data_IF_033967904217
#
_entry.id   IF_033967904217
#
_cell.length_a   1.000
_cell.length_b   1.000
_cell.length_c   1.000
_cell.angle_alpha   90.00
_cell.angle_beta   90.00
_cell.angle_gamma   90.00
#
_symmetry.space_group_name_H-M   'P 1'
#
loop_
_entity.id
_entity.type
_entity.pdbx_description
1 polymer ?
#
# COMPACT_ATOMS: atom_id res chain seq x y z
N UNK A 1 2.59 8.08 -7.62
CA UNK A 1 3.11 9.58 -7.33
C UNK A 1 4.41 9.48 -8.29
N UNK A 2 4.51 10.19 -9.31
CA UNK A 2 5.53 10.15 -10.36
C UNK A 2 6.96 11.04 -9.27
N UNK A 3 7.70 10.46 -9.17
CA UNK A 3 9.18 11.05 -8.47
C UNK A 3 10.62 10.46 -9.29
N UNK A 4 11.56 11.75 -8.85
CA UNK A 4 12.83 11.39 -9.72
C UNK A 4 13.14 10.14 -9.40
N UNK A 5 14.17 9.57 -10.31
CA UNK A 5 14.99 8.87 -10.20
C UNK A 5 16.16 8.46 -10.88
N UNK A 6 17.52 9.35 -10.42
CA UNK A 6 18.23 9.09 -11.60
C UNK A 6 18.28 10.47 -12.33
N UNK A 7 18.46 9.87 -14.11
CA UNK A 7 17.90 10.46 -15.31
C UNK A 7 16.34 10.02 -15.43
N UNK A 8 15.59 9.91 -14.66
CA UNK A 8 14.20 9.08 -15.12
C UNK A 8 13.33 9.29 -13.98
N UNK A 9 12.36 9.58 -14.75
CA UNK A 9 11.29 9.65 -13.98
C UNK A 9 10.41 8.03 -13.21
N UNK A 10 10.31 8.06 -12.33
CA UNK A 10 9.37 6.58 -11.76
C UNK A 10 7.77 6.95 -11.03
N UNK A 11 7.02 5.73 -11.37
CA UNK A 11 5.75 5.94 -10.49
C UNK A 11 5.56 5.23 -9.21
N UNK A 12 5.83 5.58 -8.08
CA UNK A 12 6.01 5.05 -6.60
C UNK A 12 4.67 4.91 -5.90
N UNK A 13 4.76 4.17 -5.28
CA UNK A 13 3.21 3.59 -4.52
C UNK A 13 3.44 3.29 -3.35
N UNK A 14 3.37 4.16 -2.33
CA UNK A 14 3.69 3.68 -0.61
C UNK A 14 2.48 3.08 -0.24
N UNK A 15 2.27 2.06 0.85
CA UNK A 15 1.53 1.54 1.42
C UNK A 15 1.85 1.56 2.78
N UNK A 16 1.37 2.26 3.84
CA UNK A 16 0.87 2.16 5.14
C UNK A 16 0.56 1.21 5.77
N UNK A 17 0.86 0.50 6.36
CA UNK A 17 -0.07 -0.85 6.61
C UNK A 17 0.22 -1.24 8.55
N UNK A 18 -0.78 -1.09 8.90
CA UNK A 18 -0.52 -1.43 10.71
C UNK A 18 -0.28 -3.31 10.88
N UNK A 19 0.60 -3.06 11.65
CA UNK A 19 1.05 -4.85 12.16
C UNK A 19 0.09 -5.13 12.82
N UNK A 20 -0.78 -6.53 12.54
CA UNK A 20 -1.66 -6.71 13.13
C UNK A 20 -1.75 -8.57 13.67
N UNK A 21 -0.32 -8.91 13.80
CA UNK A 21 -0.27 -10.20 13.69
C UNK A 21 -0.86 -11.07 14.96
N UNK A 22 -0.98 -10.41 16.06
CA UNK A 22 -1.54 -10.80 17.57
C UNK A 22 -2.89 -10.78 17.58
N UNK A 23 -3.19 -10.25 15.69
CA UNK A 23 -5.16 -10.05 15.74
C UNK A 23 -5.22 -8.68 16.05
N UNK A 24 -6.18 -8.50 14.86
CA UNK A 24 -7.15 -6.82 15.00
C UNK A 24 -7.33 -6.39 16.49
N UNK A 25 -7.32 -5.66 16.92
CA UNK A 25 -7.49 -4.71 18.66
C UNK A 25 -9.37 -4.68 17.79
N UNK A 26 -9.85 -3.70 16.87
CA UNK A 26 -11.49 -4.14 16.75
C UNK A 26 -11.65 -5.38 16.19
N UNK A 27 -11.10 -6.84 16.68
CA UNK A 27 -11.73 -8.13 15.89
C UNK A 27 -12.66 -8.43 17.29
N UNK A 28 -13.77 -8.51 16.99
CA UNK A 28 -14.71 -9.30 18.32
C UNK A 28 -14.54 -10.72 18.10
N UNK A 29 -15.18 -11.40 19.25
CA UNK A 29 -15.48 -13.11 19.76
C UNK A 29 -15.50 -13.74 18.33
N UNK A 30 -17.00 -12.90 17.69
CA UNK A 30 -17.26 -13.41 16.65
C UNK A 30 -16.27 -13.57 15.39
N UNK A 31 -15.47 -12.89 15.25
CA UNK A 31 -14.23 -12.76 13.70
C UNK A 31 -14.97 -11.36 13.36
N UNK A 32 -15.88 -11.08 13.57
CA UNK A 32 -16.09 -9.30 13.21
C UNK A 32 -15.80 -8.11 13.60
N UNK A 33 -15.38 -7.39 12.29
CA UNK A 33 -14.98 -6.34 12.86
C UNK A 33 -16.05 -5.51 13.69
N UNK A 34 -15.53 -4.82 14.82
CA UNK A 34 -16.37 -4.43 15.36
C UNK A 34 -16.63 -2.56 15.15
N UNK A 35 -16.15 -2.03 14.28
CA UNK A 35 -15.51 -0.93 13.53
C UNK A 35 -15.73 -0.40 12.22
N UNK A 36 -16.82 -1.62 11.81
CA UNK A 36 -17.51 -0.59 10.55
C UNK A 36 -18.19 0.65 9.50
N UNK A 37 -18.16 0.69 10.78
CA UNK A 37 -19.50 2.17 10.75
C UNK A 37 -18.06 3.39 10.85
N UNK A 38 -17.07 3.76 11.19
CA UNK A 38 -15.32 4.39 11.65
C UNK A 38 -14.96 4.29 10.09
N UNK A 39 -14.62 2.47 10.22
CA UNK A 39 -13.66 2.18 9.08
C UNK A 39 -14.58 1.24 8.12
N UNK A 40 -15.37 2.26 7.71
CA UNK A 40 -15.78 1.31 6.50
C UNK A 40 -14.89 0.45 5.09
N UNK A 41 -13.76 1.45 4.89
CA UNK A 41 -12.97 1.60 3.59
C UNK A 41 -12.32 0.44 3.84
N UNK A 42 -11.92 -0.72 4.73
CA UNK A 42 -10.55 -1.23 4.74
C UNK A 42 -11.40 -3.28 4.60
N UNK A 43 -11.53 -3.34 6.22
CA UNK A 43 -12.92 -4.69 6.57
C UNK A 43 -13.28 -5.35 5.59
N UNK A 44 -14.65 -3.80 5.54
CA UNK A 44 -16.02 -4.35 4.72
C UNK A 44 -15.87 -4.38 3.27
N UNK A 45 -14.57 -4.15 2.34
CA UNK A 45 -14.53 -3.98 1.35
C UNK A 45 -13.12 -5.37 1.01
N UNK A 46 -12.71 -6.17 1.79
CA UNK A 46 -11.97 -7.11 1.61
C UNK A 46 -12.02 -8.00 1.10
N UNK A 47 -13.01 -8.67 1.12
CA UNK A 47 -14.09 -9.73 0.70
C UNK A 47 -14.24 -9.25 -0.98
N UNK A 48 -14.14 -8.20 -1.28
CA UNK A 48 -14.49 -7.84 -2.67
C UNK A 48 -13.21 -7.38 -2.95
N UNK A 49 -13.36 -7.11 -4.25
CA UNK A 49 -12.23 -7.13 -5.11
C UNK A 49 -11.96 -5.58 -5.07
N UNK A 50 -10.75 -4.97 -4.89
CA UNK A 50 -11.38 -3.44 -5.44
C UNK A 50 -10.11 -3.31 -6.57
N UNK A 51 -9.68 -3.56 -7.38
CA UNK A 51 -9.71 -3.84 -8.55
C UNK A 51 -10.96 -4.44 -9.84
N UNK A 52 -11.44 -3.26 -10.52
CA UNK A 52 -12.67 -3.82 -11.36
C UNK A 52 -12.36 -5.00 -12.84
N UNK A 53 -10.99 -5.03 -13.00
CA UNK A 53 -10.79 -5.68 -13.64
C UNK A 53 -9.82 -7.04 -13.26
N UNK A 54 -10.31 -7.66 -11.72
CA UNK A 54 -9.54 -9.12 -11.35
C UNK A 54 -11.19 -9.57 -10.98
N UNK A 55 -11.59 -10.32 -11.32
CA UNK A 55 -12.54 -11.49 -10.73
C UNK A 55 -12.34 -12.01 -9.32
N UNK A 56 -13.94 -12.11 -9.00
CA UNK A 56 -13.29 -12.37 -7.29
C UNK A 56 -13.01 -13.89 -7.06
N UNK A 57 -12.23 -14.27 -6.90
CA UNK A 57 -11.82 -15.81 -6.24
C UNK A 57 -11.78 -16.02 -5.12
N UNK A 58 -12.71 -16.74 -4.55
CA UNK A 58 -13.12 -17.04 -2.69
C UNK A 58 -11.94 -17.95 -2.45
N UNK A 59 -11.16 -18.74 -3.49
CA UNK A 59 -10.38 -19.98 -2.91
C UNK A 59 -8.59 -19.38 -3.09
N UNK A 60 -8.68 -17.93 -3.19
CA UNK A 60 -7.61 -17.15 -2.71
C UNK A 60 -7.76 -15.94 -1.70
N UNK A 61 -8.76 -16.28 -1.10
CA UNK A 61 -8.62 -15.61 0.40
C UNK A 61 -8.49 -16.53 1.86
N UNK A 62 -8.44 -15.60 2.80
CA UNK A 62 -7.70 -16.21 4.15
C UNK A 62 -8.93 -16.95 4.62
N UNK A 63 -10.06 -16.31 4.64
CA UNK A 63 -11.55 -16.65 5.04
C UNK A 63 -11.98 -18.52 4.80
N UNK A 64 -12.43 -18.63 5.65
CA UNK A 64 -12.54 -20.30 5.68
C UNK A 64 -13.76 -20.81 4.05
N UNK A 65 -13.75 -21.66 3.59
CA UNK A 65 -14.63 -22.14 2.65
C UNK A 65 -16.07 -21.74 3.37
N UNK A 66 -16.52 -22.19 4.20
CA UNK A 66 -17.70 -22.16 4.85
C UNK A 66 -18.21 -20.44 4.92
N UNK A 67 -17.53 -19.55 4.83
CA UNK A 67 -18.18 -18.46 4.78
C UNK A 67 -18.64 -17.62 3.74
N UNK A 68 -18.32 -18.68 2.46
CA UNK A 68 -18.78 -18.51 0.82
C UNK A 68 -19.84 -19.02 0.52
N UNK A 69 -20.09 -20.50 1.20
CA UNK A 69 -21.58 -21.15 1.35
C UNK A 69 -22.70 -20.70 2.13
N UNK A 70 -22.44 -19.66 3.14
CA UNK A 70 -23.21 -19.14 4.53
C UNK A 70 -23.27 -17.82 3.94
N UNK A 71 -25.01 -17.31 4.12
CA UNK A 71 -25.50 -15.75 4.02
C UNK A 71 -25.36 -15.02 2.57
N UNK A 72 -25.52 -13.61 2.91
CA UNK A 72 -25.48 -12.91 1.60
C UNK A 72 -24.03 -12.21 1.77
N UNK A 73 -23.03 -13.29 0.91
CA UNK A 73 -21.46 -12.68 0.60
C UNK A 73 -21.69 -11.55 -0.80
N UNK A 74 -21.14 -10.44 -0.17
CA UNK A 74 -21.59 -9.20 -0.95
C UNK A 74 -19.84 -9.48 -2.43
N UNK A 75 -20.51 -9.57 -3.56
CA UNK A 75 -19.68 -10.05 -4.41
C UNK A 75 -19.61 -9.01 -5.74
N UNK A 76 -18.63 -8.74 -6.11
CA UNK A 76 -18.47 -7.71 -7.43
C UNK A 76 -19.00 -7.99 -8.50
N UNK A 77 -19.61 -9.62 -9.01
CA UNK A 77 -20.23 -9.86 -10.00
C UNK A 77 -21.94 -10.61 -9.52
N UNK A 78 -22.28 -10.21 -9.07
CA UNK A 78 -23.89 -10.79 -8.41
C UNK A 78 -24.67 -9.93 -8.24
N UNK A 79 -23.90 -9.26 -6.51
CA UNK A 79 -24.97 -8.46 -5.49
C UNK A 79 -23.68 -6.80 -5.27
N UNK A 80 -24.46 -5.65 -5.95
CA UNK A 80 -23.51 -4.56 -5.86
C UNK A 80 -24.55 -3.87 -4.90
N UNK A 81 -24.14 -4.06 -3.59
CA UNK A 81 -24.76 -3.21 -2.88
C UNK A 81 -24.14 -2.01 -2.76
N UNK A 82 -24.99 -1.29 -2.99
CA UNK A 82 -24.75 0.19 -3.28
C UNK A 82 -23.75 0.91 -2.32
N UNK A 83 -24.20 0.71 -1.45
CA UNK A 83 -23.36 1.23 0.09
C UNK A 83 -21.96 0.93 0.03
N UNK A 84 -21.47 -0.91 -0.42
CA UNK A 84 -20.30 -1.45 -0.92
C UNK A 84 -19.56 -0.72 -2.24
N UNK A 85 -20.24 -0.52 -2.98
CA UNK A 85 -19.55 -0.20 -4.31
C UNK A 85 -19.41 1.30 -3.96
N UNK A 86 -20.49 1.98 -3.40
CA UNK A 86 -19.99 3.64 -2.94
C UNK A 86 -18.17 3.32 -2.04
N UNK A 87 -18.37 2.15 -0.94
CA UNK A 87 -17.04 2.46 -0.35
C UNK A 87 -15.76 1.74 -1.39
N UNK A 88 -16.05 0.75 -1.95
CA UNK A 88 -15.05 0.53 -3.46
C UNK A 88 -14.31 2.08 -3.50
N UNK A 89 -15.56 2.95 -4.40
CA UNK A 89 -14.63 4.21 -5.33
C UNK A 89 -14.31 5.02 -3.85
N UNK A 90 -15.08 5.25 -2.84
CA UNK A 90 -14.28 5.82 -1.53
C UNK A 90 -12.69 5.69 -1.65
N UNK A 91 -12.63 4.20 -1.35
CA UNK A 91 -11.21 3.79 -0.95
C UNK A 91 -10.44 4.05 -1.82
N UNK A 92 -10.68 3.78 -3.42
CA UNK A 92 -9.77 4.18 -4.50
C UNK A 92 -9.77 5.33 -4.46
N UNK A 93 -10.29 6.57 -4.15
CA UNK A 93 -10.26 7.49 -4.22
C UNK A 93 -9.35 8.30 -3.06
N UNK A 94 -9.56 7.83 -1.82
CA UNK A 94 -8.65 8.05 -0.78
C UNK A 94 -6.88 7.70 -1.30
N UNK A 95 -6.64 5.92 -1.59
CA UNK A 95 -5.90 6.21 -2.10
C UNK A 95 -4.85 6.78 -3.03
N UNK A 96 -5.86 7.44 -4.02
CA UNK A 96 -5.10 8.43 -4.84
C UNK A 96 -5.00 9.79 -4.09
N UNK A 97 -5.94 10.26 -3.34
CA UNK A 97 -5.56 11.57 -2.70
C UNK A 97 -4.87 11.78 -1.92
N UNK A 98 -4.31 10.39 -1.08
CA UNK A 98 -3.53 10.04 -0.16
C UNK A 98 -1.71 10.21 -0.53
N UNK A 99 -1.74 9.67 -1.91
CA UNK A 99 -0.85 8.90 -2.77
C UNK A 99 0.37 10.19 -2.44
N UNK A 100 0.21 11.30 -2.45
CA UNK A 100 1.24 12.68 -2.93
C UNK A 100 1.99 12.39 -1.17
N UNK A 101 1.11 12.66 -0.27
CA UNK A 101 1.16 12.49 1.12
C UNK A 101 2.03 11.77 1.59
N UNK A 102 1.42 10.26 1.70
CA UNK A 102 2.29 9.17 1.48
C UNK A 102 3.58 9.45 0.96
N UNK A 103 4.19 9.44 -0.13
CA UNK A 103 5.76 9.81 -0.52
C UNK A 103 6.25 10.79 0.17
N UNK A 104 5.50 11.88 0.34
CA UNK A 104 6.17 12.96 1.06
C UNK A 104 6.85 12.47 2.76
N UNK A 105 5.89 11.58 3.28
CA UNK A 105 6.05 11.24 4.67
C UNK A 105 7.47 10.03 4.78
N UNK A 106 7.16 9.36 3.59
CA UNK A 106 8.44 8.59 3.31
C UNK A 106 10.05 9.62 3.03
N UNK A 107 9.56 10.68 1.85
CA UNK A 107 11.02 11.30 1.92
C UNK A 107 11.52 12.34 3.12
N UNK A 108 10.24 13.05 3.73
CA UNK A 108 10.87 12.82 5.70
C UNK A 108 11.52 11.74 6.19
N UNK A 109 10.99 10.39 6.34
CA UNK A 109 11.72 9.90 6.98
C UNK A 109 13.20 8.85 6.31
N UNK A 110 13.28 9.71 4.79
CA UNK A 110 14.78 9.04 4.05
C UNK A 110 14.11 7.56 3.43
N UNK A 111 12.81 6.81 3.47
CA UNK A 111 12.46 6.52 3.04
C UNK A 111 12.56 5.98 1.09
N UNK A 112 13.39 6.34 0.45
CA UNK A 112 13.39 6.89 -1.00
C UNK A 112 13.57 6.16 -1.46
N UNK A 113 13.37 3.95 -1.07
CA UNK A 113 14.18 2.73 -1.37
C UNK A 113 12.96 2.02 -2.01
N UNK A 114 12.29 2.21 -3.19
CA UNK A 114 11.04 1.00 -3.66
C UNK A 114 11.98 -0.21 -4.32
N UNK A 115 10.78 -1.20 -4.31
CA UNK A 115 11.02 -2.67 -5.35
C UNK A 115 10.54 -2.15 -6.61
N UNK A 116 10.17 -3.01 -7.30
CA UNK A 116 9.84 -2.83 -8.79
C UNK A 116 8.25 -3.49 -8.47
N UNK A 117 7.39 -3.10 -9.03
CA UNK A 117 6.23 -3.68 -8.81
C UNK A 117 6.13 -4.91 -9.73
N UNK A 118 5.37 -5.98 -9.24
CA UNK A 118 5.40 -7.38 -9.47
C UNK A 118 6.81 -8.02 -9.86
N UNK A 119 7.61 -7.56 -9.22
CA UNK A 119 8.84 -8.14 -8.87
C UNK A 119 9.08 -8.38 -7.54
N UNK A 120 8.92 -7.33 -6.42
CA UNK A 120 9.49 -7.09 -5.31
C UNK A 120 8.47 -6.30 -4.35
N UNK A 121 8.56 -6.21 -3.17
CA UNK A 121 8.52 -5.42 -2.05
C UNK A 121 9.42 -4.61 -1.02
N UNK A 122 9.99 -3.28 -1.37
CA UNK A 122 10.55 -3.37 -0.13
C UNK A 122 9.76 -2.69 0.94
N UNK A 123 10.25 -3.07 1.67
CA UNK A 123 9.09 -3.06 3.67
C UNK A 123 10.21 -2.35 3.97
N UNK A 124 9.82 -1.33 5.01
CA UNK A 124 10.39 -0.63 6.01
C UNK A 124 9.44 -1.23 7.50
N UNK A 125 10.41 -1.34 8.72
CA UNK A 125 9.74 -1.39 9.93
C UNK A 125 9.76 -0.02 10.28
N UNK A 126 8.95 0.47 10.78
CA UNK A 126 9.20 2.02 11.77
C UNK A 126 8.24 1.95 12.94
N UNK A 127 9.20 2.60 13.57
CA UNK A 127 8.81 2.69 14.89
C UNK A 127 7.61 4.10 14.68
N UNK A 128 6.39 3.93 15.84
CA UNK A 128 5.00 4.45 15.68
C UNK A 128 5.47 5.88 15.52
N UNK A 129 6.26 6.48 16.82
CA UNK A 129 6.33 7.73 17.11
C UNK A 129 7.16 8.76 16.00
N UNK A 130 8.35 7.59 15.34
CA UNK A 130 8.65 8.70 14.26
C UNK A 130 7.56 8.97 13.29
N UNK A 131 6.55 8.00 12.72
CA UNK A 131 6.17 7.85 11.88
C UNK A 131 5.38 9.26 12.14
N UNK A 132 4.56 9.13 13.32
CA UNK A 132 3.46 10.23 13.95
C UNK A 132 4.20 11.57 13.84
N UNK A 133 5.77 11.99 13.92
CA UNK A 133 6.40 13.25 14.47
C UNK A 133 6.33 13.12 12.35
N UNK A 134 6.58 12.62 11.96
CA UNK A 134 6.72 12.85 10.52
C UNK A 134 4.92 13.07 9.90
N UNK A 135 4.11 12.63 10.02
CA UNK A 135 3.07 13.45 9.84
C UNK A 135 3.05 14.90 10.54
N UNK A 136 3.00 15.27 11.79
CA UNK A 136 2.96 16.38 12.06
C UNK A 136 4.09 17.46 11.35
N UNK A 137 5.27 17.02 10.98
CA UNK A 137 5.97 17.88 10.34
C UNK A 137 5.65 17.96 9.08
N UNK A 138 4.80 16.78 8.24
CA UNK A 138 4.74 17.24 6.83
C UNK A 138 3.26 18.08 7.23
N UNK A 139 2.45 18.17 8.16
CA UNK A 139 1.31 19.19 8.10
C UNK A 139 2.02 20.96 8.67
N UNK A 140 2.91 20.92 9.05
CA UNK A 140 3.60 21.88 9.17
C UNK A 140 4.53 22.60 7.68
N UNK A 141 5.05 21.59 7.08
CA UNK A 141 5.91 21.49 5.74
C UNK A 141 4.93 21.82 4.75
N UNK A 142 3.86 21.42 4.64
CA UNK A 142 2.69 21.56 3.62
C UNK A 142 2.43 23.40 3.55
N UNK A 143 3.28 24.40 4.41
CA UNK A 143 3.52 26.04 4.58
C UNK A 143 4.69 26.22 4.43
N UNK A 144 5.86 25.52 3.58
CA UNK A 144 6.91 25.78 3.14
C UNK A 144 7.48 24.82 1.85
N UNK A 145 8.31 24.64 1.07
CA UNK A 145 8.43 24.15 0.35
C UNK A 145 9.00 22.64 -0.17
N UNK A 146 8.81 22.17 -0.82
CA UNK A 146 8.58 20.47 -0.94
C UNK A 146 10.01 19.72 -0.82
N UNK A 147 10.72 19.11 -0.32
CA UNK A 147 11.60 18.58 0.03
C UNK A 147 11.81 17.26 -1.56
N UNK A 148 12.70 17.41 -2.30
CA UNK A 148 13.26 16.00 -3.53
C UNK A 148 14.08 15.62 -2.88
N UNK A 149 13.58 13.71 -2.58
CA UNK A 149 14.71 13.12 -2.58
C UNK A 149 15.20 12.55 -4.31
N UNK A 150 16.21 11.66 -4.13
CA UNK A 150 16.72 11.18 -5.35
C UNK A 150 16.18 9.37 -5.18
N UNK A 151 15.30 9.11 -5.68
CA UNK A 151 14.40 7.91 -5.70
C UNK A 151 15.37 6.62 -6.11
N UNK A 152 15.59 5.47 -5.89
CA UNK A 152 16.13 4.42 -6.14
C UNK A 152 15.31 3.24 -6.17
N UNK A 153 15.57 2.66 -7.28
CA UNK A 153 14.99 1.09 -7.30
C UNK A 153 15.74 0.23 -7.12
N UNK A 154 15.19 -0.94 -6.00
CA UNK A 154 15.98 -2.36 -5.78
C UNK A 154 15.29 -3.39 -6.93
N UNK A 155 16.51 -4.40 -7.19
CA UNK A 155 15.84 -4.89 -7.99
C UNK A 155 16.92 -5.96 -8.01
N UNK A 156 16.70 -7.28 -7.83
CA UNK A 156 17.81 -8.71 -7.68
C UNK A 156 17.59 -9.16 -9.53
N UNK A 157 16.72 -9.36 -10.50
CA UNK A 157 16.90 -9.54 -11.48
C UNK A 157 17.66 -9.38 -12.33
N UNK A 158 18.31 -9.78 -13.17
CA UNK A 158 19.50 -8.78 -13.58
C UNK A 158 19.08 -8.40 -14.70
N UNK A 159 18.06 -9.22 -15.99
CA UNK A 159 17.46 -8.56 -16.92
C UNK A 159 17.32 -7.51 -16.38
N UNK A 160 16.09 -7.06 -15.97
CA UNK A 160 15.49 -5.85 -14.99
C UNK A 160 16.06 -5.17 -14.58
N UNK A 161 17.28 -5.43 -13.83
CA UNK A 161 18.19 -4.11 -13.04
C UNK A 161 19.09 -3.62 -14.75
N UNK A 162 19.48 -4.38 -15.49
CA UNK A 162 19.91 -3.81 -16.79
C UNK A 162 19.19 -3.04 -17.51
N UNK A 163 17.81 -3.30 -17.87
CA UNK A 163 16.55 -2.51 -18.35
C UNK A 163 17.01 -1.50 -17.42
N UNK A 164 16.39 -1.51 -16.17
CA UNK A 164 16.22 0.00 -15.27
C UNK A 164 16.79 0.79 -15.71
N UNK A 165 18.92 0.35 -15.47
CA UNK A 165 19.65 1.15 -15.70
C UNK A 165 19.94 1.92 -17.17
N UNK A 166 19.16 0.94 -17.90
CA UNK A 166 19.29 1.85 -19.51
C UNK A 166 18.59 3.05 -19.97
N UNK A 167 16.99 2.69 -19.18
CA UNK A 167 16.23 3.86 -18.72
C UNK A 167 16.95 4.93 -17.97
N UNK A 168 18.09 4.91 -17.79
CA UNK A 168 18.45 6.14 -16.44
C UNK A 168 18.30 5.84 -15.04
N UNK A 169 17.33 4.81 -14.45
CA UNK A 169 16.79 4.94 -13.11
C UNK A 169 17.54 4.67 -12.55
N UNK A 170 18.03 5.25 -11.07
CA UNK A 170 18.90 5.05 -10.34
C UNK A 170 18.37 4.01 -9.71
N UNK A 171 19.76 2.81 -9.46
CA UNK A 171 19.49 1.01 -8.75
C UNK A 171 20.00 1.21 -7.48
N UNK A 172 19.67 0.40 -6.25
CA UNK A 172 20.15 0.37 -5.31
C UNK A 172 21.30 -0.35 -5.26
N UNK A 173 22.22 -0.39 -4.52
CA UNK A 173 23.64 -0.66 -4.44
C UNK A 173 23.67 -1.94 -3.09
N UNK A 174 22.43 -2.33 -2.35
CA UNK A 174 22.52 -3.66 -1.84
C UNK A 174 23.50 -3.57 -0.51
N UNK A 175 24.54 -2.88 0.06
CA UNK A 175 25.14 -2.66 1.30
C UNK A 175 24.34 -1.55 2.54
N UNK A 176 23.98 -2.68 3.88
CA UNK A 176 23.36 -1.95 4.94
C UNK A 176 21.86 -1.20 5.41
N UNK A 177 21.09 -2.08 4.28
CA UNK A 177 19.88 -0.86 4.23
C UNK A 177 18.87 -1.16 5.42
N UNK A 178 18.12 -0.29 5.32
CA UNK A 178 16.94 -0.13 6.44
C UNK A 178 15.68 -0.47 6.16
N UNK A 179 15.87 -1.52 4.83
CA UNK A 179 14.06 -1.81 4.72
C UNK A 179 14.61 -3.88 4.26
N UNK A 180 13.62 -4.53 4.32
CA UNK A 180 13.39 -5.78 3.84
C UNK A 180 13.24 -5.47 2.49
N UNK A 181 13.84 -6.64 1.94
CA UNK A 181 13.43 -6.63 0.31
C UNK A 181 13.02 -8.40 0.14
N UNK A 182 11.68 -8.02 -0.63
CA UNK A 182 10.62 -9.16 -0.71
C UNK A 182 10.44 -9.24 -1.63
N UNK A 183 11.00 -10.43 -2.35
CA UNK A 183 10.32 -11.22 -3.30
C UNK A 183 9.18 -11.62 -3.89
N UNK A 184 8.58 -11.41 -4.51
CA UNK A 184 7.05 -12.07 -5.51
C UNK A 184 7.57 -13.46 -5.70
#
# INVERSE_FOLDING_TARGET
MEVTSGDASIYVIAVFAGNALNGCQNLGDNNLCGIYDERPLVCRIYPAEINPFIPLNPASKICPPEVWDEGEVLFTDRIIDPVLANQIECSRKADRDDARAKIAICEILGLNVAAWKGNAFTVYLLDREQLFDAFVFYDALMRASQIRTDWKVRVDTPVLRQKLKQYGVALDGQEGADYIFHPL
#
